data_IF_996841801573
#
_entry.id   IF_996841801573
#
_cell.length_a   1.000
_cell.length_b   1.000
_cell.length_c   1.000
_cell.angle_alpha   90.00
_cell.angle_beta   90.00
_cell.angle_gamma   90.00
#
_symmetry.space_group_name_H-M   'P 1'
#
loop_
_entity.id
_entity.type
_entity.pdbx_description
1 polymer ?
#
# COMPACT_ATOMS: atom_id res chain seq x y z
N UNK A 1 -3.63 -21.02 -26.66
CA UNK A 1 -5.26 -20.44 -26.45
C UNK A 1 -5.15 -19.39 -25.33
N UNK A 2 -4.99 -18.20 -26.09
CA UNK A 2 -4.94 -17.07 -24.90
C UNK A 2 -5.72 -16.56 -24.92
N UNK A 3 -6.11 -17.06 -23.47
CA UNK A 3 -7.68 -16.55 -23.05
C UNK A 3 -7.45 -14.83 -22.35
N UNK A 4 -8.25 -14.04 -23.19
CA UNK A 4 -8.24 -12.93 -22.70
C UNK A 4 -9.50 -12.20 -21.68
N UNK A 5 -8.51 -11.94 -20.87
CA UNK A 5 -9.52 -11.51 -19.46
C UNK A 5 -9.58 -9.82 -19.75
N UNK A 6 -10.38 -8.97 -19.61
CA UNK A 6 -11.03 -7.86 -20.16
C UNK A 6 -11.12 -7.43 -18.31
N UNK A 7 -10.32 -5.92 -18.10
CA UNK A 7 -10.32 -5.23 -17.21
C UNK A 7 -10.35 -3.66 -17.23
N UNK A 8 -10.64 -3.21 -16.61
CA UNK A 8 -11.34 -1.93 -16.95
C UNK A 8 -9.87 -1.09 -15.82
N UNK A 9 -9.36 -1.34 -15.37
CA UNK A 9 -7.73 -1.15 -14.40
C UNK A 9 -7.11 -2.37 -14.15
N UNK A 10 -5.88 -1.79 -14.81
CA UNK A 10 -4.64 -2.43 -14.28
C UNK A 10 -3.96 -2.02 -13.61
N UNK A 11 -3.37 -2.70 -12.03
CA UNK A 11 -2.76 -2.33 -11.45
C UNK A 11 -1.45 -3.03 -11.15
N UNK A 12 0.13 -2.45 -11.73
CA UNK A 12 0.99 -3.26 -11.82
C UNK A 12 1.96 -3.02 -10.37
N UNK A 13 1.58 -4.06 -9.48
CA UNK A 13 2.57 -4.01 -8.66
C UNK A 13 1.17 -4.62 -7.24
N UNK A 14 1.18 -5.83 -6.69
CA UNK A 14 0.71 -6.14 -5.72
C UNK A 14 1.46 -6.08 -4.34
N UNK A 15 2.37 -4.99 -4.25
CA UNK A 15 2.42 -4.46 -2.99
C UNK A 15 2.13 -3.87 -1.92
N UNK A 16 2.44 -3.50 -1.06
CA UNK A 16 1.28 -2.38 0.12
C UNK A 16 0.36 -1.44 -0.27
N UNK A 17 1.29 -0.64 -1.36
CA UNK A 17 0.50 0.18 -2.69
C UNK A 17 -0.48 0.36 -3.46
N UNK A 18 -0.04 -1.00 -3.89
CA UNK A 18 -1.14 -1.23 -5.04
C UNK A 18 -2.28 -1.82 -4.58
N UNK A 19 -2.10 -3.02 -3.51
CA UNK A 19 -3.15 -3.99 -2.70
C UNK A 19 -4.64 -2.82 -1.55
N UNK A 20 -3.73 -1.69 -1.56
CA UNK A 20 -4.36 -0.56 -0.62
C UNK A 20 -5.58 -0.06 -1.56
N UNK A 21 -4.93 0.56 -2.99
CA UNK A 21 -5.89 0.99 -3.98
C UNK A 21 -6.50 0.09 -4.65
N UNK A 22 -6.35 -1.23 -4.78
CA UNK A 22 -7.28 -2.09 -5.53
C UNK A 22 -8.43 -2.14 -4.48
N UNK A 23 -7.93 -2.22 -3.07
CA UNK A 23 -8.99 -2.73 -1.74
C UNK A 23 -9.75 -1.03 -1.76
N UNK A 24 -9.07 -0.48 -1.98
CA UNK A 24 -9.81 1.57 -2.08
C UNK A 24 -10.83 1.03 -3.20
N UNK A 25 -10.30 0.80 -4.19
CA UNK A 25 -11.11 0.82 -5.63
C UNK A 25 -12.28 -0.15 -5.59
N UNK A 26 -11.75 -1.79 -5.41
CA UNK A 26 -13.31 -2.24 -4.50
C UNK A 26 -14.36 -1.94 -3.78
N UNK A 27 -14.35 -1.22 -2.52
CA UNK A 27 -14.89 -0.52 -1.70
C UNK A 27 -16.00 0.59 -2.40
N UNK A 28 -14.92 1.14 -3.60
CA UNK A 28 -16.11 2.14 -3.99
C UNK A 28 -16.43 1.58 -5.50
N UNK A 29 -15.82 0.58 -6.06
CA UNK A 29 -17.11 0.21 -7.43
C UNK A 29 -17.89 -1.01 -7.07
N UNK A 30 -17.58 -1.57 -5.54
CA UNK A 30 -18.78 -2.40 -5.47
C UNK A 30 -18.47 -3.93 -6.65
N UNK A 31 -20.04 -4.09 -7.36
CA UNK A 31 -19.75 -5.16 -7.96
C UNK A 31 -19.06 -5.36 -9.22
N UNK A 32 -18.79 -3.98 -9.85
CA UNK A 32 -17.94 -3.73 -10.78
C UNK A 32 -15.90 -4.26 -9.92
N UNK A 33 -15.95 -4.34 -9.14
CA UNK A 33 -14.65 -4.83 -8.53
C UNK A 33 -14.15 -5.87 -9.14
N UNK A 34 -14.85 -6.52 -9.82
CA UNK A 34 -14.38 -8.21 -10.73
C UNK A 34 -13.80 -7.06 -12.23
N UNK A 35 -13.77 -5.93 -12.43
CA UNK A 35 -12.73 -5.37 -13.40
C UNK A 35 -11.88 -4.95 -13.52
N UNK A 36 -11.13 -4.99 -12.13
CA UNK A 36 -9.74 -4.60 -11.45
C UNK A 36 -8.85 -5.61 -11.53
N UNK A 37 -7.90 -5.54 -12.82
CA UNK A 37 -6.92 -6.83 -12.29
C UNK A 37 -5.53 -5.91 -12.02
N UNK A 38 -4.97 -7.09 -11.13
CA UNK A 38 -3.60 -6.54 -10.34
C UNK A 38 -2.54 -7.65 -10.99
N UNK A 39 -1.17 -7.20 -11.25
CA UNK A 39 -0.05 -7.70 -11.44
C UNK A 39 0.64 -8.07 -10.73
N UNK A 40 1.51 -8.89 -10.19
CA UNK A 40 2.94 -9.05 -9.63
C UNK A 40 4.25 -9.54 -10.52
N UNK A 41 5.24 -9.19 -10.28
CA UNK A 41 6.19 -10.11 -10.72
C UNK A 41 6.59 -11.11 -9.10
N UNK A 42 6.44 -11.05 -8.80
CA UNK A 42 6.17 -11.86 -7.42
C UNK A 42 5.17 -12.94 -7.60
N UNK A 43 5.60 -14.25 -6.89
CA UNK A 43 4.45 -15.27 -6.73
C UNK A 43 3.73 -14.73 -5.22
N UNK A 44 2.60 -15.31 -5.21
CA UNK A 44 1.64 -14.83 -3.95
C UNK A 44 2.54 -14.81 -3.02
N UNK A 45 3.12 -16.30 -2.60
CA UNK A 45 4.10 -17.05 -1.26
C UNK A 45 5.09 -15.99 -1.40
N UNK A 46 5.88 -15.36 -2.10
CA UNK A 46 7.16 -14.46 -2.00
C UNK A 46 6.08 -13.21 -1.09
N UNK A 47 5.24 -12.54 -1.82
CA UNK A 47 4.29 -10.79 -2.08
C UNK A 47 4.16 -11.18 -0.01
N UNK A 48 3.22 -12.73 0.01
CA UNK A 48 2.67 -12.74 2.13
C UNK A 48 4.23 -12.87 2.65
N UNK A 49 5.03 -12.96 2.60
CA UNK A 49 6.43 -12.80 3.26
C UNK A 49 6.92 -12.34 2.69
N UNK A 50 6.78 -11.53 2.36
CA UNK A 50 7.71 -9.80 1.82
C UNK A 50 7.99 -9.29 3.98
N UNK A 51 9.00 -9.16 3.96
CA UNK A 51 9.46 -8.75 5.23
C UNK A 51 9.70 -7.34 5.63
N UNK A 52 9.58 -6.28 4.39
CA UNK A 52 9.55 -4.94 4.87
C UNK A 52 9.00 -4.45 5.80
N UNK A 53 9.21 -3.90 6.70
CA UNK A 53 8.94 -3.25 7.78
C UNK A 53 8.66 -1.24 7.18
N UNK A 54 7.14 -1.43 7.55
CA UNK A 54 6.78 0.24 7.14
C UNK A 54 6.38 0.54 8.10
N UNK A 55 7.29 2.12 8.54
CA UNK A 55 6.53 3.02 9.38
C UNK A 55 5.33 3.82 8.49
N UNK A 56 3.72 3.75 8.99
CA UNK A 56 3.02 4.35 8.88
C UNK A 56 2.52 5.46 9.01
N UNK A 57 2.39 7.13 8.25
CA UNK A 57 1.88 8.03 9.41
C UNK A 57 0.32 7.45 10.45
N UNK A 58 -0.19 8.38 10.51
CA UNK A 58 -1.57 8.02 11.28
C UNK A 58 -2.06 8.51 10.24
N UNK A 59 -2.02 9.37 9.12
CA UNK A 59 -2.85 9.62 8.26
C UNK A 59 -3.57 8.26 7.18
N UNK A 60 -2.21 7.47 7.14
CA UNK A 60 -2.43 6.71 6.30
C UNK A 60 -3.23 5.60 7.15
N UNK A 61 -3.33 5.24 8.38
CA UNK A 61 -3.57 4.20 9.29
C UNK A 61 -5.11 4.74 9.10
N UNK A 62 -5.37 5.83 9.23
CA UNK A 62 -6.83 6.48 8.93
C UNK A 62 -7.65 5.90 7.95
N UNK A 63 -6.86 6.11 6.97
CA UNK A 63 -7.42 5.49 5.29
C UNK A 63 -7.16 4.10 5.24
N UNK A 64 -6.34 3.32 5.89
CA UNK A 64 -6.78 1.62 6.28
C UNK A 64 -7.76 1.48 7.01
N UNK A 65 -8.01 2.16 7.48
CA UNK A 65 -8.83 1.65 8.44
C UNK A 65 -10.35 0.60 8.18
N UNK A 66 -10.82 1.32 6.96
CA UNK A 66 -12.40 0.65 5.87
C UNK A 66 -11.34 -0.68 5.46
N UNK A 67 -9.89 -0.72 5.15
CA UNK A 67 -9.78 -2.05 4.78
C UNK A 67 -8.97 -3.23 5.49
N UNK A 68 -9.02 -2.44 6.77
CA UNK A 68 -8.33 -3.21 7.46
C UNK A 68 -7.37 -3.07 8.20
N UNK A 69 -6.58 -2.54 9.09
CA UNK A 69 -5.40 -2.36 9.63
C UNK A 69 -4.90 -2.88 10.55
N UNK A 70 -3.77 -3.54 10.93
CA UNK A 70 -3.33 -4.93 11.36
C UNK A 70 -3.59 -4.44 12.77
N UNK A 71 -4.24 -5.52 13.72
CA UNK A 71 -4.23 -5.05 15.21
C UNK A 71 -2.89 -5.23 15.97
N UNK A 72 -1.96 -5.95 15.62
CA UNK A 72 -0.29 -5.92 15.57
C UNK A 72 0.19 -4.91 15.29
N UNK A 73 0.21 -3.68 14.43
CA UNK A 73 1.12 -3.08 14.03
C UNK A 73 1.85 -2.59 15.67
N UNK A 74 2.75 -2.25 15.66
CA UNK A 74 3.96 -1.52 16.16
C UNK A 74 3.82 0.06 16.30
N UNK A 75 2.96 0.01 17.39
CA UNK A 75 2.85 1.82 16.93
C UNK A 75 4.49 2.76 17.65
N UNK A 76 4.78 3.70 16.24
CA UNK A 76 5.78 4.92 16.57
C UNK A 76 5.82 6.11 17.49
N UNK A 77 6.55 5.88 18.78
CA UNK A 77 6.26 6.38 19.68
C UNK A 77 7.17 7.94 19.16
N UNK A 78 8.18 7.91 18.71
CA UNK A 78 9.68 8.95 19.26
C UNK A 78 9.76 8.70 17.05
N UNK A 79 10.26 9.74 17.03
CA UNK A 79 10.48 9.83 15.46
C UNK A 79 11.57 10.76 15.54
N UNK A 80 13.05 10.18 15.51
CA UNK A 80 14.31 10.90 15.51
C UNK A 80 14.75 11.26 14.30
N UNK A 81 14.86 12.05 13.59
CA UNK A 81 15.02 12.80 12.14
C UNK A 81 16.50 12.92 12.31
N UNK A 82 17.73 12.48 12.09
CA UNK A 82 18.63 13.34 11.73
C UNK A 82 19.11 13.17 9.71
N UNK A 83 19.90 14.29 9.57
CA UNK A 83 20.38 14.64 8.22
C UNK A 83 21.89 14.68 8.34
N UNK A 84 22.85 13.89 8.09
CA UNK A 84 24.27 14.02 8.00
C UNK A 84 25.02 15.62 7.92
N UNK A 85 25.44 15.70 8.94
CA UNK A 85 25.57 17.24 9.48
C UNK A 85 24.55 18.46 9.87
N UNK A 86 23.36 18.12 10.32
CA UNK A 86 22.34 18.86 10.63
C UNK A 86 21.05 17.96 11.09
N UNK A 87 21.57 18.50 12.79
CA UNK A 87 20.79 17.99 14.01
C UNK A 87 19.55 18.44 13.60
N UNK A 88 18.35 17.79 13.34
CA UNK A 88 16.89 17.85 13.65
C UNK A 88 15.92 18.91 12.76
N UNK A 89 16.59 18.64 11.52
CA UNK A 89 16.11 19.18 10.13
C UNK A 89 15.22 18.39 9.43
N UNK A 90 13.47 18.52 9.30
CA UNK A 90 12.90 18.03 8.28
C UNK A 90 12.71 18.83 7.75
N UNK A 91 13.20 19.14 6.14
CA UNK A 91 12.50 19.32 4.88
C UNK A 91 11.56 18.55 4.04
N UNK A 92 9.77 19.13 4.13
CA UNK A 92 8.95 19.04 3.23
C UNK A 92 8.81 20.01 2.18
N UNK A 93 8.52 19.64 1.14
CA UNK A 93 8.64 20.36 -0.21
C UNK A 93 7.06 20.01 -0.63
N UNK A 94 6.43 20.94 -1.07
CA UNK A 94 5.39 20.65 -1.97
C UNK A 94 5.69 21.86 -3.38
N UNK A 95 5.42 21.04 -4.37
CA UNK A 95 5.80 22.00 -5.21
C UNK A 95 4.22 22.79 -5.29
#
# INVERSE_FOLDING_TARGET
MTSHTDFDVAIVGAGPVGLAFAGWLANTWGERANRIAIFDAKPLEASARDPRILALSDATRLRLASLGFPADATPIHHIHVSEQSRFGQVRMKSR
#
